data_IF_450125704145
#
_entry.id   IF_450125704145
#
_cell.length_a   1.000
_cell.length_b   1.000
_cell.length_c   1.000
_cell.angle_alpha   90.00
_cell.angle_beta   90.00
_cell.angle_gamma   90.00
#
_symmetry.space_group_name_H-M   'P 1'
#
loop_
_entity.id
_entity.type
_entity.pdbx_description
1 polymer ?
#
# COMPACT_ATOMS: atom_id res chain seq x y z
N UNK A 1 10.54 -16.24 7.07
CA UNK A 1 12.05 -15.30 6.29
C UNK A 1 12.28 -14.06 6.38
N UNK A 2 12.88 -13.87 7.05
CA UNK A 2 13.93 -13.19 7.46
C UNK A 2 13.64 -11.50 8.51
N UNK A 3 13.34 -11.76 9.65
CA UNK A 3 13.58 -10.66 10.76
C UNK A 3 14.58 -10.12 10.20
N UNK A 4 16.02 -9.58 9.23
CA UNK A 4 16.91 -8.92 9.02
C UNK A 4 16.44 -8.24 8.06
N UNK A 5 15.31 -7.55 7.79
CA UNK A 5 14.65 -7.08 6.77
C UNK A 5 14.06 -6.04 7.46
N UNK A 6 13.59 -6.22 8.78
CA UNK A 6 12.76 -5.13 9.52
C UNK A 6 13.98 -3.96 10.41
N UNK A 7 15.49 -4.03 10.33
CA UNK A 7 16.25 -3.71 10.46
C UNK A 7 17.15 -3.22 9.63
N UNK A 8 16.55 -2.57 8.26
CA UNK A 8 17.68 -1.90 7.32
C UNK A 8 18.60 -1.08 7.70
N UNK A 9 20.13 -1.40 7.59
CA UNK A 9 21.11 -0.15 8.07
C UNK A 9 20.23 1.30 8.00
N UNK A 10 19.84 1.14 6.20
CA UNK A 10 19.37 2.92 6.25
C UNK A 10 17.97 3.69 7.43
N UNK A 11 17.38 2.56 7.84
CA UNK A 11 16.36 3.07 9.02
C UNK A 11 16.86 2.83 10.34
N UNK A 12 17.93 2.41 10.69
CA UNK A 12 19.14 2.10 11.84
C UNK A 12 19.47 3.95 11.76
N UNK A 13 20.34 4.07 10.39
CA UNK A 13 21.43 5.59 10.61
C UNK A 13 19.72 6.59 10.38
N UNK A 14 19.23 6.62 9.93
CA UNK A 14 17.83 7.49 10.12
C UNK A 14 17.26 7.84 10.94
N UNK A 15 17.00 6.18 12.34
CA UNK A 15 16.57 6.74 13.34
C UNK A 15 17.56 7.55 14.28
N UNK A 16 18.50 6.87 14.17
CA UNK A 16 19.75 8.02 15.07
C UNK A 16 20.35 9.19 14.56
N UNK A 17 20.30 9.49 13.46
CA UNK A 17 20.15 11.16 12.86
C UNK A 17 19.17 11.66 13.68
N UNK A 18 17.47 11.41 13.54
CA UNK A 18 16.71 11.87 14.32
C UNK A 18 16.86 11.98 15.75
N UNK A 19 17.75 10.76 16.68
CA UNK A 19 17.81 10.95 17.91
C UNK A 19 18.57 12.35 18.19
N UNK A 20 19.86 11.92 17.30
CA UNK A 20 20.82 13.15 17.30
C UNK A 20 20.42 15.09 17.26
N UNK A 21 19.37 15.09 16.46
CA UNK A 21 18.77 15.88 15.96
C UNK A 21 17.85 16.58 17.37
N UNK A 22 17.03 15.66 17.82
CA UNK A 22 16.22 15.54 19.27
C UNK A 22 17.20 15.81 20.43
N UNK A 23 17.94 15.32 20.29
CA UNK A 23 18.94 15.59 21.66
C UNK A 23 20.19 17.64 21.28
N UNK A 24 19.52 18.09 20.41
CA UNK A 24 19.59 19.48 20.24
C UNK A 24 20.84 19.65 19.43
N UNK A 25 21.36 18.39 18.98
CA UNK A 25 22.67 18.55 17.79
C UNK A 25 22.21 19.58 16.64
N UNK A 26 22.52 20.37 15.91
CA UNK A 26 22.56 20.66 14.54
C UNK A 26 22.60 19.67 13.27
N UNK A 27 21.93 20.23 12.36
CA UNK A 27 22.51 18.94 11.26
C UNK A 27 23.81 18.70 10.97
N UNK A 28 24.65 19.36 11.17
CA UNK A 28 26.21 19.21 10.51
C UNK A 28 26.99 18.48 11.45
N UNK A 29 26.82 18.86 12.87
CA UNK A 29 27.23 18.57 14.25
C UNK A 29 26.98 16.83 13.95
N UNK A 30 25.15 16.48 14.08
CA UNK A 30 24.83 15.39 14.17
C UNK A 30 25.27 14.19 12.55
N UNK A 31 25.39 15.18 11.53
CA UNK A 31 26.06 14.05 10.81
C UNK A 31 27.58 13.75 10.94
N UNK A 32 28.50 14.96 11.09
CA UNK A 32 29.65 14.46 11.69
C UNK A 32 29.49 13.01 12.99
N UNK A 33 28.78 13.34 13.66
CA UNK A 33 28.36 12.29 14.83
C UNK A 33 28.14 11.06 14.25
N UNK A 34 27.58 11.15 13.27
CA UNK A 34 27.15 9.64 12.51
C UNK A 34 28.13 9.27 11.92
N UNK A 35 29.39 10.28 11.10
CA UNK A 35 30.15 9.76 10.51
C UNK A 35 30.97 8.86 11.03
N UNK A 36 31.56 9.78 12.34
CA UNK A 36 32.38 9.35 13.32
C UNK A 36 32.14 8.09 13.94
N UNK A 37 30.85 7.50 14.25
CA UNK A 37 30.37 6.43 14.76
C UNK A 37 30.15 4.98 14.19
N UNK A 38 29.38 5.56 13.01
CA UNK A 38 28.86 4.51 12.04
C UNK A 38 29.75 4.36 10.42
N UNK A 39 30.34 5.32 10.08
CA UNK A 39 31.31 5.46 8.78
C UNK A 39 30.60 6.16 7.93
N UNK A 40 31.56 6.50 7.09
CA UNK A 40 31.19 7.36 6.35
C UNK A 40 29.82 6.71 4.87
N UNK A 41 30.27 5.32 4.51
CA UNK A 41 29.54 4.55 3.89
C UNK A 41 27.92 4.37 4.55
N UNK A 42 27.78 4.50 5.86
CA UNK A 42 26.14 4.84 6.59
C UNK A 42 25.78 6.21 6.10
N UNK A 43 26.75 6.99 6.40
CA UNK A 43 26.19 8.24 6.28
C UNK A 43 25.78 8.58 4.95
N UNK A 44 26.13 8.21 3.50
CA UNK A 44 26.15 7.78 2.34
C UNK A 44 24.54 7.75 1.76
N UNK A 45 23.79 6.47 2.74
CA UNK A 45 22.94 6.21 2.65
C UNK A 45 21.71 7.01 3.15
N UNK A 46 21.95 8.08 3.69
CA UNK A 46 21.24 9.64 4.41
C UNK A 46 20.99 10.19 2.71
N UNK A 47 21.92 10.07 1.69
CA UNK A 47 21.93 10.55 0.38
C UNK A 47 21.54 9.99 -0.78
N UNK A 48 21.50 8.85 -0.70
CA UNK A 48 21.21 7.46 -1.86
C UNK A 48 20.07 7.52 -1.92
N UNK A 49 19.41 8.52 -3.07
CA UNK A 49 18.04 7.88 -3.48
C UNK A 49 18.14 7.61 -4.84
N UNK A 50 18.58 6.06 -5.23
CA UNK A 50 18.59 5.85 -6.84
C UNK A 50 17.78 6.50 -7.67
N UNK A 51 18.67 7.06 -8.71
CA UNK A 51 18.17 7.96 -9.53
C UNK A 51 17.79 7.49 -10.58
N UNK A 52 16.96 6.60 -10.62
CA UNK A 52 16.24 5.81 -11.84
C UNK A 52 14.63 5.23 -11.68
N UNK A 53 13.74 6.92 -11.47
CA UNK A 53 12.30 6.43 -11.43
C UNK A 53 11.74 8.11 -11.12
N UNK A 54 11.50 8.62 -12.46
CA UNK A 54 10.91 9.40 -12.96
C UNK A 54 9.95 10.68 -12.13
N UNK A 55 9.53 12.06 -13.16
CA UNK A 55 9.08 12.85 -12.79
C UNK A 55 7.91 13.07 -11.89
N UNK A 56 7.67 12.46 -11.00
CA UNK A 56 7.19 12.12 -9.90
C UNK A 56 7.83 12.34 -8.09
N UNK A 57 8.80 12.43 -8.82
CA UNK A 57 9.85 12.89 -7.49
C UNK A 57 9.79 14.14 -6.56
N UNK A 58 8.37 14.84 -6.63
CA UNK A 58 8.51 16.27 -6.36
C UNK A 58 7.93 16.43 -5.25
N UNK A 59 6.54 15.13 -5.02
CA UNK A 59 5.96 14.85 -3.72
C UNK A 59 6.48 14.67 -2.73
N UNK A 60 7.46 13.82 -2.68
CA UNK A 60 8.26 13.07 -1.95
C UNK A 60 9.34 13.27 -0.84
N UNK A 61 9.74 14.63 -1.36
CA UNK A 61 10.48 15.16 -0.95
C UNK A 61 10.49 16.44 -0.21
N UNK A 62 9.51 16.59 0.21
CA UNK A 62 9.07 17.85 0.62
C UNK A 62 7.81 18.40 1.55
N UNK A 63 7.47 17.18 2.40
CA UNK A 63 6.79 17.70 3.64
C UNK A 63 7.93 17.77 4.70
N UNK A 64 9.11 17.31 4.74
CA UNK A 64 9.92 17.62 6.17
C UNK A 64 10.31 18.69 5.78
N UNK A 65 10.63 19.42 4.75
CA UNK A 65 11.12 20.86 4.73
C UNK A 65 9.96 21.97 4.91
N UNK A 66 8.97 21.55 4.35
CA UNK A 66 7.65 22.53 4.31
C UNK A 66 7.15 22.63 5.75
N UNK A 67 7.44 21.07 6.40
CA UNK A 67 7.20 21.55 8.23
C UNK A 67 8.54 22.15 8.92
N UNK A 68 9.59 22.04 8.47
CA UNK A 68 10.66 22.60 8.99
C UNK A 68 10.34 24.18 8.74
N UNK A 69 10.11 24.73 7.38
CA UNK A 69 9.86 25.82 7.41
C UNK A 69 8.57 26.62 8.05
N UNK A 70 7.85 25.89 8.10
CA UNK A 70 6.41 26.30 9.23
C UNK A 70 6.91 26.22 10.46
N UNK A 71 7.68 25.66 11.26
CA UNK A 71 7.88 25.86 12.56
C UNK A 71 8.93 27.03 12.83
N UNK A 72 9.72 27.01 11.52
CA UNK A 72 10.71 28.47 11.53
C UNK A 72 9.78 29.51 11.88
N UNK A 73 8.85 29.75 10.58
CA UNK A 73 8.37 30.89 10.61
C UNK A 73 7.56 30.84 12.00
N UNK A 74 6.97 30.13 12.50
CA UNK A 74 6.27 30.24 14.00
C UNK A 74 7.11 30.11 15.32
N UNK A 75 8.88 30.36 15.33
CA UNK A 75 9.37 30.37 16.08
C UNK A 75 10.00 28.87 16.78
N UNK A 76 9.63 27.90 16.03
CA UNK A 76 9.79 26.55 16.64
C UNK A 76 11.37 25.91 16.19
N UNK A 77 11.96 24.85 16.63
CA UNK A 77 13.23 24.29 16.38
C UNK A 77 12.65 23.52 14.92
N UNK A 78 13.61 23.61 13.60
CA UNK A 78 13.41 23.05 12.33
C UNK A 78 13.89 21.77 12.77
N UNK A 79 15.05 21.88 13.40
CA UNK A 79 15.64 20.29 14.25
C UNK A 79 14.78 19.26 14.47
N UNK A 80 14.18 19.77 15.79
CA UNK A 80 13.34 19.23 16.39
C UNK A 80 11.96 18.85 15.48
N UNK A 81 11.32 19.47 14.87
CA UNK A 81 10.34 18.93 13.89
C UNK A 81 10.91 18.01 12.74
N UNK A 82 11.99 18.03 12.63
CA UNK A 82 12.77 17.15 11.28
C UNK A 82 13.27 15.75 12.07
N UNK A 83 13.53 15.42 13.33
CA UNK A 83 13.64 14.33 14.63
C UNK A 83 12.06 13.84 14.56
N UNK A 84 10.67 14.60 14.78
CA UNK A 84 9.65 14.40 14.99
C UNK A 84 9.37 13.24 14.25
N UNK A 85 9.13 13.64 12.88
CA UNK A 85 8.72 13.81 11.46
C UNK A 85 9.36 12.65 11.19
N UNK A 86 10.75 12.05 11.27
CA UNK A 86 11.65 10.92 11.26
C UNK A 86 11.13 9.62 11.37
N UNK A 87 10.37 10.25 13.07
CA UNK A 87 9.95 9.06 14.05
C UNK A 87 8.34 8.47 13.12
N UNK A 88 7.76 9.49 13.13
CA UNK A 88 6.41 9.05 13.01
C UNK A 88 6.31 8.36 11.48
N UNK A 89 7.44 8.40 10.66
CA UNK A 89 7.89 8.00 9.48
C UNK A 89 8.53 6.37 9.58
N UNK A 90 9.07 6.62 10.79
CA UNK A 90 9.18 5.10 11.13
C UNK A 90 8.12 4.24 11.37
N UNK A 91 7.20 4.72 12.15
CA UNK A 91 6.15 4.14 12.80
C UNK A 91 4.96 4.06 11.26
N UNK A 92 5.06 5.02 10.43
CA UNK A 92 4.52 4.54 9.28
C UNK A 92 4.60 3.43 8.83
N UNK A 93 5.98 3.27 8.41
CA UNK A 93 6.53 2.43 7.85
C UNK A 93 6.31 0.53 8.29
N UNK A 94 6.58 0.66 9.81
CA UNK A 94 5.97 -0.34 10.40
C UNK A 94 4.70 -0.83 10.09
N UNK A 95 3.70 0.30 10.09
CA UNK A 95 2.24 0.33 9.98
C UNK A 95 2.56 -0.22 8.49
N UNK A 96 2.75 0.27 7.08
CA UNK A 96 2.67 -0.06 5.89
C UNK A 96 2.92 -1.64 6.35
N UNK A 97 4.29 -1.42 6.81
CA UNK A 97 4.38 -2.91 6.48
C UNK A 97 3.71 -4.34 7.23
N UNK A 98 3.29 -4.04 8.72
CA UNK A 98 2.01 -4.85 9.00
C UNK A 98 0.58 -5.11 8.13
N UNK A 99 -0.04 -3.87 7.97
CA UNK A 99 -1.08 -3.94 6.55
C UNK A 99 -0.28 -4.57 5.06
N UNK A 100 0.89 -4.64 4.91
CA UNK A 100 1.35 -5.20 3.44
C UNK A 100 1.54 -7.02 3.70
N UNK A 101 1.88 -7.52 5.02
CA UNK A 101 2.03 -8.51 4.90
C UNK A 101 0.70 -10.17 4.93
N UNK A 102 -0.64 -9.72 5.36
CA UNK A 102 -1.15 -10.30 4.59
C UNK A 102 -1.88 -10.24 3.25
N UNK A 103 -1.32 -8.68 2.69
CA UNK A 103 -1.58 -9.27 1.28
C UNK A 103 -0.69 -9.73 0.32
N UNK A 104 0.69 -9.51 0.75
CA UNK A 104 1.94 -10.10 0.01
C UNK A 104 1.45 -11.94 0.15
N UNK A 105 1.14 -12.60 1.21
CA UNK A 105 0.59 -13.62 1.03
C UNK A 105 -0.03 -13.89 0.64
N UNK A 106 -1.74 -13.33 0.28
CA UNK A 106 -2.38 -13.53 -0.92
C UNK A 106 -2.08 -13.81 -1.96
N UNK A 107 -1.16 -12.59 -2.14
CA UNK A 107 -0.45 -12.45 -3.96
C UNK A 107 -0.13 -13.75 -4.47
N UNK A 108 0.91 -14.21 -2.85
CA UNK A 108 1.52 -15.16 -3.75
C UNK A 108 0.58 -16.49 -3.62
N UNK A 109 -0.19 -16.85 -3.33
CA UNK A 109 -1.11 -18.01 -2.79
C UNK A 109 -1.55 -17.78 -4.13
N UNK A 110 -2.00 -16.69 -4.97
CA UNK A 110 -2.88 -16.24 -6.13
C UNK A 110 -1.67 -16.57 -7.46
N UNK A 111 -0.73 -16.23 -6.90
CA UNK A 111 0.66 -16.47 -8.13
C UNK A 111 0.85 -17.92 -8.36
N UNK A 112 0.79 -18.87 -6.96
CA UNK A 112 0.58 -19.86 -7.04
C UNK A 112 -0.46 -20.24 -7.97
N UNK A 113 -1.33 -20.36 -7.33
CA UNK A 113 -2.46 -21.18 -8.17
C UNK A 113 -2.63 -20.79 -9.94
N UNK A 114 -2.24 -19.28 -10.27
CA UNK A 114 -2.43 -19.19 -11.48
C UNK A 114 -1.37 -19.83 -12.03
N UNK A 115 0.27 -20.21 -11.47
CA UNK A 115 1.13 -21.54 -12.01
C UNK A 115 0.50 -22.90 -12.18
N UNK A 116 -0.34 -22.95 -11.12
CA UNK A 116 -0.80 -24.26 -11.15
C UNK A 116 -2.03 -24.77 -12.57
N UNK A 117 -2.85 -23.73 -12.82
CA UNK A 117 -3.44 -23.90 -13.69
C UNK A 117 -3.07 -23.63 -15.20
N UNK A 118 -1.98 -22.80 -15.08
CA UNK A 118 -1.05 -22.23 -16.57
C UNK A 118 -0.70 -23.80 -16.59
N UNK A 119 -0.25 -24.74 -15.78
CA UNK A 119 0.66 -26.36 -16.25
C UNK A 119 -0.54 -27.26 -16.77
N UNK A 120 -1.98 -27.10 -15.75
CA UNK A 120 -2.96 -27.90 -16.67
C UNK A 120 -3.26 -27.67 -17.61
N UNK A 121 -3.78 -26.34 -18.01
CA UNK A 121 -3.62 -25.64 -19.19
C UNK A 121 -2.99 -26.10 -20.74
N UNK A 122 -1.72 -26.24 -20.15
CA UNK A 122 -0.79 -26.34 -20.85
C UNK A 122 -0.97 -28.22 -21.37
N UNK A 123 -0.81 -28.63 -20.36
CA UNK A 123 -0.93 -30.09 -20.27
C UNK A 123 -2.54 -30.78 -21.61
N UNK A 124 -3.26 -29.76 -20.93
CA UNK A 124 -4.60 -29.84 -21.87
C UNK A 124 -4.31 -29.92 -23.22
N UNK A 125 -3.97 -28.29 -23.70
CA UNK A 125 -4.07 -28.15 -24.80
C UNK A 125 -3.27 -28.79 -25.60
N UNK A 126 -1.83 -29.34 -25.06
CA UNK A 126 -0.73 -30.45 -25.68
C UNK A 126 -1.16 -31.41 -25.53
N UNK A 127 -1.84 -32.33 -24.88
CA UNK A 127 -2.54 -33.99 -24.97
C UNK A 127 -3.76 -34.09 -24.94
N UNK A 128 -4.60 -33.83 -24.41
CA UNK A 128 -5.84 -33.78 -24.26
C UNK A 128 -6.61 -33.31 -25.37
N UNK A 129 -6.54 -32.26 -25.82
CA UNK A 129 -7.23 -31.36 -27.30
C UNK A 129 -6.89 -32.36 -28.38
N UNK A 130 -5.62 -32.48 -28.63
CA UNK A 130 -5.35 -33.77 -29.88
C UNK A 130 -5.88 -34.81 -30.04
N UNK A 131 -6.03 -35.13 -28.80
CA UNK A 131 -6.36 -36.16 -28.76
C UNK A 131 -8.04 -36.08 -28.64
N UNK A 132 -8.89 -35.75 -28.83
CA UNK A 132 -10.21 -35.49 -28.71
C UNK A 132 -10.51 -35.15 -30.08
N UNK A 133 -9.94 -34.08 -30.63
CA UNK A 133 -9.69 -34.18 -31.97
C UNK A 133 -9.83 -34.87 -33.13
N UNK A 134 -9.14 -35.60 -32.70
CA UNK A 134 -8.15 -37.18 -33.49
C UNK A 134 -9.51 -38.03 -33.42
N UNK A 135 -10.11 -38.12 -32.12
CA UNK A 135 -11.74 -39.05 -31.54
C UNK A 135 -13.09 -38.41 -32.80
N UNK A 136 -13.23 -37.10 -32.91
CA UNK A 136 -13.93 -36.44 -33.27
C UNK A 136 -13.96 -36.65 -35.10
N UNK A 137 -12.86 -36.67 -35.45
CA UNK A 137 -12.84 -36.42 -37.01
C UNK A 137 -12.64 -38.01 -37.03
N UNK A 138 -12.55 -39.45 -36.40
CA UNK A 138 -12.57 -40.71 -36.48
C UNK A 138 -13.64 -40.58 -36.82
N UNK A 139 -14.94 -40.07 -35.51
CA UNK A 139 -16.45 -40.09 -35.76
C UNK A 139 -17.01 -40.04 -36.55
N UNK A 140 -16.48 -38.87 -37.63
CA UNK A 140 -17.52 -38.41 -38.35
C UNK A 140 -18.17 -36.86 -38.27
N UNK A 141 -17.55 -36.36 -37.06
CA UNK A 141 -18.49 -35.26 -36.64
C UNK A 141 -18.03 -34.18 -36.05
N UNK A 142 -18.40 -32.91 -36.29
CA UNK A 142 -17.80 -31.85 -36.32
C UNK A 142 -18.17 -31.40 -34.61
N UNK A 143 -17.36 -32.53 -33.98
CA UNK A 143 -17.80 -31.83 -31.93
C UNK A 143 -16.96 -30.53 -31.48
N UNK A 144 -17.41 -30.19 -30.01
CA UNK A 144 -16.76 -29.35 -29.47
C UNK A 144 -15.47 -29.08 -29.35
N UNK A 145 -14.17 -30.28 -29.79
CA UNK A 145 -13.66 -30.62 -30.07
C UNK A 145 -12.66 -29.75 -31.27
N UNK A 146 -13.36 -30.01 -31.93
CA UNK A 146 -13.06 -29.04 -33.45
C UNK A 146 -13.26 -27.72 -33.19
N UNK A 147 -14.53 -27.36 -32.43
CA UNK A 147 -14.42 -25.81 -32.48
C UNK A 147 -13.83 -25.02 -31.92
N UNK A 148 -13.02 -25.68 -30.99
CA UNK A 148 -11.98 -25.49 -29.81
C UNK A 148 -10.92 -25.09 -30.87
N UNK A 149 -10.67 -26.21 -31.37
CA UNK A 149 -8.99 -26.40 -31.92
C UNK A 149 -9.62 -25.32 -33.34
N UNK A 150 -10.06 -25.09 -34.00
CA UNK A 150 -10.36 -24.11 -34.94
C UNK A 150 -10.28 -22.80 -34.74
N UNK A 151 -11.03 -22.40 -33.62
CA UNK A 151 -10.96 -20.93 -32.81
C UNK A 151 -9.79 -21.03 -31.99
N UNK A 152 -8.47 -21.41 -32.16
CA UNK A 152 -7.39 -21.52 -31.23
C UNK A 152 -7.24 -21.47 -29.82
N UNK A 153 -6.42 -22.21 -29.41
CA UNK A 153 -6.11 -22.49 -27.74
C UNK A 153 -6.28 -21.26 -27.08
N UNK A 154 -5.67 -20.26 -28.00
CA UNK A 154 -6.09 -18.59 -27.64
C UNK A 154 -7.17 -18.88 -26.48
N UNK A 155 -8.19 -19.21 -27.25
CA UNK A 155 -9.47 -18.89 -25.93
C UNK A 155 -9.42 -19.98 -24.64
N UNK A 156 -8.53 -21.05 -24.76
CA UNK A 156 -8.18 -21.97 -23.58
C UNK A 156 -7.21 -20.74 -22.45
N UNK A 157 -6.82 -20.23 -23.17
CA UNK A 157 -5.67 -19.27 -22.04
C UNK A 157 -6.14 -17.57 -21.60
N UNK A 158 -7.04 -17.25 -22.61
CA UNK A 158 -7.90 -16.01 -22.79
C UNK A 158 -7.67 -15.59 -21.19
N UNK A 159 -8.93 -16.37 -20.37
CA UNK A 159 -9.42 -16.46 -18.84
C UNK A 159 -8.07 -16.18 -17.95
N UNK A 160 -7.12 -16.82 -18.22
CA UNK A 160 -5.64 -16.83 -17.51
C UNK A 160 -5.06 -15.54 -17.96
N UNK A 161 -5.04 -15.16 -18.77
CA UNK A 161 -4.26 -14.04 -19.13
C UNK A 161 -4.94 -12.46 -18.63
N UNK A 162 -6.59 -12.75 -18.60
CA UNK A 162 -7.30 -11.46 -17.98
C UNK A 162 -6.90 -12.02 -16.38
N UNK A 163 -6.76 -12.62 -16.10
CA UNK A 163 -6.02 -13.19 -14.34
C UNK A 163 -4.72 -12.91 -13.95
N UNK A 164 -4.13 -12.89 -14.45
CA UNK A 164 -2.64 -12.23 -14.96
C UNK A 164 -2.70 -10.73 -15.11
N UNK A 165 -3.44 -10.22 -15.83
CA UNK A 165 -3.30 -8.37 -16.31
C UNK A 165 -4.21 -8.22 -14.76
N UNK A 166 -5.22 -8.54 -14.42
CA UNK A 166 -6.48 -8.48 -12.85
C UNK A 166 -4.87 -8.40 -11.81
N UNK A 167 -4.36 -9.38 -11.60
CA UNK A 167 -3.48 -9.14 -10.62
C UNK A 167 -2.41 -8.34 -10.76
N UNK A 168 -1.39 -7.91 -11.64
CA UNK A 168 -1.02 -7.34 -12.28
C UNK A 168 -1.42 -5.45 -11.83
N UNK A 169 -2.09 -6.06 -12.29
CA UNK A 169 -3.24 -4.18 -11.72
C UNK A 169 -3.38 -3.94 -10.30
N UNK A 170 -3.78 -4.70 -9.64
CA UNK A 170 -4.39 -5.10 -8.33
C UNK A 170 -2.73 -5.04 -7.71
N UNK A 171 -2.03 -5.87 -7.75
CA UNK A 171 -0.20 -5.90 -7.17
C UNK A 171 0.36 -4.18 -7.28
N UNK A 172 -0.22 -3.49 -8.50
CA UNK A 172 -0.03 -2.15 -8.84
C UNK A 172 0.01 -1.27 -7.51
N UNK A 173 -1.37 -1.34 -7.73
CA UNK A 173 -2.43 -0.97 -6.90
C UNK A 173 -1.56 -0.80 -5.48
N UNK A 174 -1.89 -1.82 -4.83
CA UNK A 174 -1.45 -2.31 -3.56
C UNK A 174 0.17 -1.83 -2.99
N UNK A 175 0.81 -1.84 -3.96
CA UNK A 175 2.33 -1.49 -4.04
C UNK A 175 2.21 0.43 -4.05
N UNK A 176 1.50 0.77 -4.87
CA UNK A 176 1.50 2.03 -4.92
C UNK A 176 0.62 2.72 -3.31
N UNK A 177 -0.43 2.05 -2.98
CA UNK A 177 -0.92 2.16 -1.42
C UNK A 177 0.33 2.12 -0.43
N UNK A 178 1.14 0.96 -0.07
CA UNK A 178 1.85 0.95 0.56
C UNK A 178 3.07 1.43 0.32
N UNK A 179 3.72 2.13 -0.28
CA UNK A 179 4.36 3.06 -1.11
C UNK A 179 4.46 4.31 -0.19
N UNK A 180 2.56 4.56 -0.52
CA UNK A 180 2.07 6.61 -0.01
C UNK A 180 1.91 5.80 1.57
N UNK A 181 1.44 4.79 2.15
CA UNK A 181 1.23 4.81 3.68
C UNK A 181 3.15 5.09 4.32
N UNK A 182 3.91 4.05 3.49
CA UNK A 182 5.21 3.91 3.87
C UNK A 182 5.73 5.61 4.09
N UNK A 183 5.47 6.52 2.89
CA UNK A 183 5.61 8.29 2.46
C UNK A 183 4.71 8.71 3.39
N UNK A 184 3.51 9.09 4.56
CA UNK A 184 2.60 9.66 4.91
C UNK A 184 2.37 10.31 3.96
N UNK A 185 2.16 9.63 2.56
CA UNK A 185 1.63 11.00 1.08
C UNK A 185 -0.19 10.29 1.70
N UNK A 186 -0.48 11.28 0.79
CA UNK A 186 -2.23 11.44 0.77
C UNK A 186 -2.81 9.92 0.07
N UNK A 187 -3.18 8.84 0.70
CA UNK A 187 -4.05 8.05 0.21
C UNK A 187 -5.05 8.91 -0.91
N UNK A 188 -4.98 9.22 -1.56
CA UNK A 188 -5.44 10.43 -2.89
C UNK A 188 -6.89 10.48 -2.84
N UNK A 189 -8.08 11.07 -3.03
CA UNK A 189 -9.57 10.93 -2.91
C UNK A 189 -9.41 9.39 -4.20
N UNK A 190 -10.09 8.29 -3.50
CA UNK A 190 -10.32 7.43 -4.52
C UNK A 190 -11.86 8.11 -5.29
N UNK A 191 -11.34 8.62 -6.21
CA UNK A 191 -12.94 8.72 -6.95
C UNK A 191 -13.64 7.26 -7.01
N UNK A 192 -13.29 5.97 -7.27
CA UNK A 192 -13.49 4.86 -7.23
C UNK A 192 -13.37 4.10 -5.78
N UNK A 193 -14.85 4.08 -5.38
CA UNK A 193 -15.18 3.61 -3.88
C UNK A 193 -14.87 2.23 -4.03
N UNK A 194 -14.16 1.58 -4.16
CA UNK A 194 -13.41 0.41 -3.85
C UNK A 194 -12.08 0.45 -2.64
N UNK A 195 -11.64 1.54 -2.42
CA UNK A 195 -11.30 1.81 -1.33
C UNK A 195 -11.93 2.71 -0.02
N UNK A 196 -13.04 2.32 0.37
CA UNK A 196 -13.63 2.37 1.29
C UNK A 196 -13.53 3.92 1.60
N UNK A 197 -13.96 5.30 1.38
CA UNK A 197 -13.63 6.45 1.61
C UNK A 197 -13.30 7.03 2.89
N UNK A 198 -14.45 6.41 3.63
CA UNK A 198 -13.70 6.19 5.37
C UNK A 198 -12.88 6.26 5.76
N UNK A 199 -11.86 4.78 5.26
CA UNK A 199 -10.26 4.60 5.63
C UNK A 199 -9.26 5.88 5.19
N UNK A 200 -9.65 5.97 4.03
CA UNK A 200 -8.64 7.48 3.41
C UNK A 200 -9.09 8.23 3.99
N UNK A 201 -9.85 8.83 4.45
CA UNK A 201 -10.80 9.99 5.58
C UNK A 201 -9.86 9.43 6.64
N UNK A 202 -9.87 8.68 7.79
CA UNK A 202 -9.26 8.03 8.73
C UNK A 202 -7.70 7.84 8.56
N UNK A 203 -7.55 7.88 7.33
CA UNK A 203 -5.90 8.38 7.84
C UNK A 203 -5.36 10.08 7.04
N UNK A 204 -6.04 10.30 6.60
CA UNK A 204 -5.96 11.85 6.40
C UNK A 204 -5.56 12.49 7.97
N UNK A 205 -7.10 12.08 8.55
CA UNK A 205 -7.00 12.65 9.62
C UNK A 205 -6.08 12.55 10.85
N UNK A 206 -5.31 10.90 10.91
CA UNK A 206 -4.33 10.92 11.28
C UNK A 206 -3.28 11.41 10.98
N UNK A 207 -2.63 11.52 9.78
CA UNK A 207 -1.65 12.67 9.25
C UNK A 207 -2.14 13.46 9.61
N UNK A 208 -2.63 14.16 9.45
CA UNK A 208 -2.41 16.02 10.59
C UNK A 208 -2.50 15.92 11.44
N UNK A 209 -2.80 15.12 12.69
CA UNK A 209 -2.16 14.91 13.87
C UNK A 209 -1.27 14.61 14.03
N UNK A 210 -0.38 13.53 13.23
CA UNK A 210 1.24 13.03 13.49
C UNK A 210 1.66 14.56 13.39
N UNK A 211 1.25 15.28 12.27
CA UNK A 211 2.20 16.91 11.67
C UNK A 211 1.74 17.83 12.78
N UNK A 212 0.78 17.64 13.40
CA UNK A 212 0.31 18.61 14.75
C UNK A 212 1.43 18.28 15.75
N UNK A 213 1.74 17.49 16.22
CA UNK A 213 2.67 16.68 17.22
C UNK A 213 3.69 16.77 16.83
N UNK A 214 4.36 16.78 15.87
CA UNK A 214 5.62 16.93 15.19
C UNK A 214 6.43 18.48 15.41
N UNK A 215 5.16 20.13 15.00
CA UNK A 215 5.11 20.72 15.09
C UNK A 215 5.19 20.99 16.59
N UNK A 216 4.18 20.37 17.86
CA UNK A 216 3.85 20.95 19.01
C UNK A 216 5.13 20.08 19.73
N UNK A 217 6.12 19.36 19.63
CA UNK A 217 7.72 18.94 20.02
C UNK A 217 8.66 19.07 19.33
N UNK A 218 8.41 20.51 18.66
CA UNK A 218 9.21 21.39 17.79
C UNK A 218 9.05 22.75 19.08
N UNK A 219 8.46 23.07 19.32
CA UNK A 219 8.25 24.39 20.23
C UNK A 219 7.02 25.79 19.66
N UNK A 220 6.39 24.83 18.84
CA UNK A 220 5.48 25.81 18.46
C UNK A 220 4.05 25.62 18.98
N UNK A 221 3.79 27.11 19.16
CA UNK A 221 2.88 27.31 20.39
C UNK A 221 1.14 26.50 19.76
N UNK A 222 0.44 26.07 21.18
CA UNK A 222 -1.29 25.52 20.67
C UNK A 222 -1.69 25.98 19.65
N UNK A 223 -1.88 27.16 20.11
CA UNK A 223 -2.89 28.19 18.43
C UNK A 223 -2.35 27.89 17.33
N UNK A 224 -1.21 27.77 17.27
CA UNK A 224 -0.64 28.15 15.91
C UNK A 224 -0.17 26.54 15.12
N UNK A 225 -0.60 25.65 15.64
CA UNK A 225 0.07 24.18 15.96
C UNK A 225 -1.00 23.50 14.55
N UNK A 226 -2.39 23.90 14.46
CA UNK A 226 -3.24 23.11 13.27
C UNK A 226 -3.28 23.65 12.04
N UNK A 227 -3.35 25.01 11.94
CA UNK A 227 -3.30 25.46 10.39
C UNK A 227 -2.09 25.01 9.63
N UNK A 228 -0.83 25.17 10.21
CA UNK A 228 0.51 24.76 9.36
C UNK A 228 0.46 22.94 9.20
N UNK A 229 0.05 22.16 10.14
CA UNK A 229 -0.45 20.80 10.23
C UNK A 229 -1.51 20.50 8.98
N UNK A 230 -2.46 21.12 8.77
CA UNK A 230 -3.65 21.38 7.68
C UNK A 230 -3.20 21.47 6.44
N UNK A 231 -2.23 22.70 6.42
CA UNK A 231 -1.90 22.89 4.88
C UNK A 231 -0.86 21.59 4.45
N UNK A 232 -0.27 21.06 5.27
CA UNK A 232 1.12 20.61 5.09
C UNK A 232 0.39 19.16 4.61
N UNK A 233 -0.54 19.08 5.37
CA UNK A 233 -1.33 17.21 5.42
C UNK A 233 -2.57 17.51 4.22
N UNK A 234 -2.36 18.73 3.42
CA UNK A 234 -2.81 18.91 2.30
C UNK A 234 -4.74 18.92 2.33
N UNK A 235 -4.85 19.16 3.49
CA UNK A 235 -6.50 19.45 3.79
C UNK A 235 -6.91 20.42 2.95
N UNK A 236 -8.00 20.56 2.24
CA UNK A 236 -8.71 21.52 2.10
C UNK A 236 -9.04 22.28 2.73
N UNK A 237 -8.32 23.60 1.77
CA UNK A 237 -8.14 25.34 2.61
C UNK A 237 -9.37 25.70 2.96
N UNK A 238 -9.89 26.56 3.99
CA UNK A 238 -11.07 27.04 4.96
C UNK A 238 -12.28 25.94 5.03
N UNK A 239 -11.92 24.46 4.81
CA UNK A 239 -12.55 23.58 5.75
C UNK A 239 -11.90 23.06 7.25
N UNK A 240 -12.55 23.32 8.83
CA UNK A 240 -12.42 22.60 9.75
C UNK A 240 -12.19 21.03 9.41
N UNK A 241 -11.29 21.10 10.35
CA UNK A 241 -10.30 19.51 10.71
C UNK A 241 -12.22 19.00 11.43
N UNK A 242 -12.28 17.99 10.84
CA UNK A 242 -13.59 17.09 11.07
C UNK A 242 -14.43 17.47 12.28
N UNK A 243 -15.52 18.06 12.35
CA UNK A 243 -16.17 19.17 13.28
C UNK A 243 -16.26 18.95 14.33
N UNK A 244 -16.08 17.68 15.36
CA UNK A 244 -15.89 17.16 16.53
C UNK A 244 -14.88 17.63 17.11
N UNK A 245 -13.59 16.83 16.13
CA UNK A 245 -12.31 16.53 16.61
C UNK A 245 -11.72 17.98 16.69
N UNK A 246 -11.93 18.93 16.06
CA UNK A 246 -11.52 20.57 15.66
C UNK A 246 -12.16 21.14 16.77
N UNK A 247 -13.20 21.01 17.27
CA UNK A 247 -14.06 21.96 18.74
C UNK A 247 -13.63 20.90 19.64
N UNK A 248 -12.82 20.10 19.71
CA UNK A 248 -12.85 19.62 21.25
C UNK A 248 -11.18 19.87 21.20
N UNK A 249 -10.17 19.61 20.08
CA UNK A 249 -8.97 20.16 20.18
C UNK A 249 -9.11 21.99 20.26
N UNK A 250 -9.63 22.55 19.97
CA UNK A 250 -10.17 24.17 20.21
C UNK A 250 -10.45 24.46 21.36
N UNK A 251 -11.25 23.70 22.51
CA UNK A 251 -11.47 23.27 23.67
C UNK A 251 -10.58 23.44 24.85
N UNK A 252 -9.67 22.13 24.53
CA UNK A 252 -8.11 21.83 24.94
C UNK A 252 -7.52 22.74 24.97
N UNK A 253 -7.38 23.34 23.61
CA UNK A 253 -6.47 24.90 23.74
C UNK A 253 -6.73 25.53 24.84
N UNK A 254 -8.34 25.98 24.86
CA UNK A 254 -8.43 26.96 26.10
C UNK A 254 -8.46 26.53 27.12
N UNK A 255 -8.71 25.51 27.58
CA UNK A 255 -8.08 25.06 28.92
C UNK A 255 -6.93 24.63 29.28
N UNK A 256 -5.69 25.01 28.35
CA UNK A 256 -4.46 24.31 28.51
C UNK A 256 -3.73 22.88 28.33
N UNK A 257 -4.47 22.71 28.16
CA UNK A 257 -4.92 20.84 27.87
C UNK A 257 -4.38 20.27 26.47
N UNK A 258 -4.29 21.27 25.62
CA UNK A 258 -3.93 20.68 23.90
C UNK A 258 -3.08 19.44 24.22
N UNK A 259 -1.85 19.73 24.54
CA UNK A 259 -0.60 18.42 24.44
C UNK A 259 -1.23 17.10 24.66
N UNK A 260 -1.90 17.11 25.84
CA UNK A 260 -2.37 15.61 26.26
C UNK A 260 -4.00 15.13 25.74
N UNK A 261 -4.61 16.19 24.55
CA UNK A 261 -5.91 16.04 24.05
C UNK A 261 -5.15 15.27 22.64
N UNK A 262 -4.14 16.32 22.12
CA UNK A 262 -3.91 15.54 20.64
C UNK A 262 -3.04 14.29 20.95
N UNK A 263 -2.47 13.53 22.02
CA UNK A 263 -1.68 12.84 22.02
C UNK A 263 -2.79 11.53 22.67
N UNK A 264 -4.02 12.00 23.24
CA UNK A 264 -5.12 11.10 23.07
C UNK A 264 -5.83 10.60 21.82
N UNK A 265 -5.62 11.77 20.86
CA UNK A 265 -6.83 12.05 19.68
C UNK A 265 -5.57 11.04 18.77
N UNK A 266 -4.54 11.15 18.93
CA UNK A 266 -3.28 10.25 17.75
C UNK A 266 -3.49 8.59 18.12
N UNK A 267 -3.35 8.46 19.36
CA UNK A 267 -3.63 7.14 19.50
C UNK A 267 -4.93 6.96 19.42
N UNK A 268 -6.32 7.26 19.47
CA UNK A 268 -7.48 6.94 19.03
C UNK A 268 -7.76 6.86 17.37
N UNK A 269 -7.46 7.66 16.42
CA UNK A 269 -7.06 7.77 15.86
C UNK A 269 -6.16 6.98 14.76
N UNK A 270 -5.29 6.31 15.14
CA UNK A 270 -4.15 5.63 14.68
C UNK A 270 -5.10 4.04 14.84
N UNK A 271 -5.83 4.06 15.84
CA UNK A 271 -6.39 2.22 16.17
C UNK A 271 -7.36 2.39 15.18
N UNK A 272 -8.25 3.79 15.31
CA UNK A 272 -9.79 3.64 13.83
C UNK A 272 -8.50 3.77 12.67
N UNK A 273 -7.92 4.12 12.53
CA UNK A 273 -7.38 4.16 10.98
C UNK A 273 -6.76 2.62 10.50
N UNK A 274 -6.22 2.41 11.35
CA UNK A 274 -6.11 0.69 11.46
C UNK A 274 -7.03 0.15 10.98
N UNK A 275 -8.04 -0.37 11.87
CA UNK A 275 -9.30 -1.30 11.65
C UNK A 275 -9.77 -0.86 10.32
N UNK A 276 -10.22 0.69 10.36
CA UNK A 276 -10.52 0.80 8.97
C UNK A 276 -9.65 0.53 7.64
N UNK A 277 -8.26 0.24 7.82
CA UNK A 277 -7.64 0.17 6.53
C UNK A 277 -7.70 -1.31 6.73
N UNK A 278 -7.19 -2.40 7.73
CA UNK A 278 -7.10 -3.77 7.68
C UNK A 278 -9.20 -4.07 7.08
N UNK A 279 -9.85 -3.59 7.39
CA UNK A 279 -11.62 -3.76 6.81
C UNK A 279 -11.24 -3.95 5.40
N UNK A 280 -10.96 -2.31 5.14
CA UNK A 280 -10.80 -2.12 3.67
C UNK A 280 -10.11 -3.40 3.17
N UNK A 281 -8.98 -3.83 3.57
CA UNK A 281 -7.91 -4.68 3.02
C UNK A 281 -8.54 -6.27 3.11
N UNK A 282 -9.32 -6.78 3.82
CA UNK A 282 -9.96 -7.97 4.17
C UNK A 282 -10.99 -7.70 2.97
N UNK A 283 -12.08 -6.78 2.86
CA UNK A 283 -12.64 -6.62 1.58
C UNK A 283 -12.28 -6.60 0.37
N UNK A 284 -11.46 -5.99 0.15
CA UNK A 284 -10.63 -6.39 -1.26
C UNK A 284 -10.07 -7.81 -1.58
N UNK A 285 -9.49 -8.66 -0.48
CA UNK A 285 -9.02 -9.91 -0.70
C UNK A 285 -10.22 -10.82 -1.04
N UNK A 286 -10.89 -10.76 -0.02
CA UNK A 286 -12.28 -11.73 -0.40
C UNK A 286 -13.08 -10.71 -1.73
N UNK A 287 -13.41 -9.64 -2.19
CA UNK A 287 -13.61 -9.34 -3.27
C UNK A 287 -12.94 -10.29 -4.83
N UNK A 288 -11.54 -10.06 -4.28
CA UNK A 288 -10.24 -10.67 -4.92
C UNK A 288 -10.55 -12.61 -5.40
N UNK A 289 -10.78 -13.20 -4.04
CA UNK A 289 -11.37 -14.55 -4.07
C UNK A 289 -12.26 -14.86 -4.64
N UNK A 290 -13.67 -13.91 -4.61
CA UNK A 290 -14.57 -14.17 -5.27
C UNK A 290 -14.62 -14.40 -6.79
N UNK A 291 -14.02 -13.38 -7.14
CA UNK A 291 -13.03 -13.13 -8.66
C UNK A 291 -12.56 -14.34 -8.93
N UNK A 292 -11.69 -14.59 -8.62
CA UNK A 292 -11.03 -16.18 -8.76
C UNK A 292 -11.70 -17.19 -8.64
N UNK A 293 -12.32 -17.28 -8.06
CA UNK A 293 -13.26 -18.71 -8.03
C UNK A 293 -14.19 -18.58 -8.88
N UNK A 294 -14.69 -17.48 -9.23
CA UNK A 294 -15.66 -17.06 -10.66
C UNK A 294 -15.28 -17.70 -12.07
N UNK A 295 -13.53 -17.39 -11.96
CA UNK A 295 -12.59 -17.93 -13.16
C UNK A 295 -12.02 -19.17 -12.58
N UNK A 296 -11.92 -19.74 -11.93
CA UNK A 296 -11.65 -21.15 -11.48
C UNK A 296 -12.86 -21.92 -12.41
N UNK A 297 -14.00 -21.13 -12.18
CA UNK A 297 -15.45 -22.31 -12.58
C UNK A 297 -15.37 -22.15 -13.84
N UNK A 298 -14.82 -20.83 -14.56
CA UNK A 298 -15.34 -20.72 -15.86
C UNK A 298 -14.08 -21.32 -16.65
N UNK A 299 -13.05 -21.75 -16.52
CA UNK A 299 -12.14 -22.27 -16.73
C UNK A 299 -12.09 -24.20 -16.48
N UNK A 300 -12.59 -24.46 -15.58
CA UNK A 300 -13.85 -25.61 -14.89
C UNK A 300 -14.61 -25.92 -16.34
N UNK A 301 -15.84 -25.63 -16.59
CA UNK A 301 -16.37 -25.67 -17.19
C UNK A 301 -16.21 -25.76 -18.78
N UNK A 302 -14.87 -24.99 -19.07
CA UNK A 302 -14.18 -25.15 -20.83
C UNK A 302 -13.65 -25.97 -20.45
N UNK A 303 -12.57 -26.97 -19.81
CA UNK A 303 -12.00 -27.68 -19.80
C UNK A 303 -13.30 -29.40 -20.26
N UNK A 304 -14.34 -28.72 -19.33
CA UNK A 304 -15.19 -29.93 -19.27
C UNK A 304 -15.90 -30.24 -20.73
N UNK A 305 -16.25 -28.92 -21.21
CA UNK A 305 -17.06 -29.00 -22.21
C UNK A 305 -17.23 -30.23 -22.95
N UNK A 306 -15.53 -30.34 -23.79
CA UNK A 306 -15.02 -31.42 -24.74
C UNK A 306 -15.02 -33.13 -24.25
N UNK A 307 -14.71 -33.35 -22.50
CA UNK A 307 -15.39 -34.17 -22.36
C UNK A 307 -16.61 -34.81 -22.40
N UNK A 308 -17.81 -34.20 -21.48
CA UNK A 308 -19.10 -34.60 -21.82
C UNK A 308 -19.46 -34.41 -23.30
N UNK A 309 -19.27 -33.42 -23.91
CA UNK A 309 -19.28 -33.70 -25.19
C UNK A 309 -19.46 -35.18 -26.09
N UNK A 310 -18.06 -35.67 -25.50
CA UNK A 310 -17.74 -37.05 -25.84
C UNK A 310 -18.40 -38.24 -25.63
N UNK A 311 -18.78 -37.81 -24.11
CA UNK A 311 -19.22 -38.94 -23.03
C UNK A 311 -20.76 -38.83 -23.76
N UNK A 312 -21.10 -38.08 -24.04
CA UNK A 312 -22.70 -37.54 -24.80
C UNK A 312 -22.73 -38.37 -25.45
N UNK A 313 -22.01 -38.62 -26.79
CA UNK A 313 -21.91 -39.25 -27.72
C UNK A 313 -21.76 -40.78 -27.59
N UNK A 314 -20.90 -40.91 -27.04
CA UNK A 314 -20.91 -42.74 -26.56
C UNK A 314 -21.66 -43.47 -25.72
N UNK A 315 -22.74 -42.48 -25.18
CA UNK A 315 -23.78 -43.28 -23.93
C UNK A 315 -24.82 -42.90 -24.74
N UNK A 316 -25.25 -42.59 -25.99
CA UNK A 316 -26.34 -42.57 -27.14
C UNK A 316 -26.51 -44.26 -27.76
N UNK A 317 -25.61 -45.35 -27.22
CA UNK A 317 -25.71 -46.84 -27.27
C UNK A 317 -26.88 -47.28 -26.30
#
# INVERSE_FOLDING_TARGET
>A
MDASKLDDSRDFVTRQYAHLLASGLDEPAAHARLREVLGADAVALLGGGDAAGGPARFADAGMGPRLAAAAKELGGSAAGVQAAFIHSLAEARLFALDWWRPVRTFLSYVLFLLGLALVIALIYATYVLPAFSHLDRTLGVHGAADWIAANGAIRLFAPLLVMAIMLVLLATRWLRMRRRMAQLQPLGRARAGWLDGKGAAAYQVLRCLEFAAALKAAGVTDAAVLEPALRVAGWPAGTPLAGELGEKLAQAERLGTFGVELEWQRRLHWTTAQAQLESSRDRLILASRVLFYILIGVMVTVLYIPIFSVASMVGVH
#
